data_IF_076422412830
#
_entry.id   IF_076422412830
#
_cell.length_a   1.000
_cell.length_b   1.000
_cell.length_c   1.000
_cell.angle_alpha   90.00
_cell.angle_beta   90.00
_cell.angle_gamma   90.00
#
_symmetry.space_group_name_H-M   'P 1'
#
loop_
_entity.id
_entity.type
_entity.pdbx_description
1 polymer ?
#
# COMPACT_ATOMS: atom_id res chain seq x y z
N UNK A 1 -6.30 59.08 -29.21
CA UNK A 1 -5.84 58.98 -27.75
C UNK A 1 -6.50 57.10 -28.21
N UNK A 2 -5.51 56.28 -28.88
CA UNK A 2 -5.62 54.93 -28.52
C UNK A 2 -5.14 54.06 -27.56
N UNK A 3 -5.64 53.61 -27.06
CA UNK A 3 -5.21 52.36 -25.97
C UNK A 3 -5.39 51.31 -27.03
N UNK A 4 -4.02 50.33 -26.77
CA UNK A 4 -4.41 49.37 -27.48
C UNK A 4 -2.85 48.44 -26.27
N UNK A 5 -3.87 47.80 -25.39
CA UNK A 5 -2.94 46.41 -24.63
C UNK A 5 -2.01 46.16 -25.39
N UNK A 6 -1.34 45.60 -24.57
CA UNK A 6 -0.21 44.66 -25.20
C UNK A 6 0.13 44.04 -23.35
N UNK A 7 -0.29 42.56 -23.65
CA UNK A 7 -0.33 41.42 -22.63
C UNK A 7 1.01 41.15 -22.32
N UNK A 8 1.25 41.52 -20.84
CA UNK A 8 2.50 40.14 -20.62
C UNK A 8 1.89 39.21 -20.33
N UNK A 9 2.55 38.46 -20.19
CA UNK A 9 2.40 36.44 -20.56
C UNK A 9 2.38 36.40 -19.22
N UNK A 10 0.86 36.15 -18.39
CA UNK A 10 0.72 34.97 -17.16
C UNK A 10 1.14 33.91 -17.56
N UNK A 11 2.73 33.40 -17.33
CA UNK A 11 2.41 32.03 -16.94
C UNK A 11 1.92 31.77 -16.16
N UNK A 12 0.39 31.21 -16.61
CA UNK A 12 -0.38 29.90 -15.39
C UNK A 12 0.26 28.74 -15.52
N UNK A 13 1.16 28.22 -14.65
CA UNK A 13 1.17 26.88 -14.35
C UNK A 13 0.06 26.02 -14.37
N UNK A 14 -0.62 25.56 -15.40
CA UNK A 14 -1.89 24.56 -15.71
C UNK A 14 -1.35 23.74 -16.57
N UNK A 15 -0.48 22.63 -15.82
CA UNK A 15 -0.27 20.86 -16.48
C UNK A 15 0.10 20.23 -15.25
N UNK A 16 -1.07 20.44 -14.67
CA UNK A 16 -1.01 19.29 -13.30
C UNK A 16 -2.11 18.12 -14.26
N UNK A 17 -1.96 17.62 -15.33
CA UNK A 17 -2.81 16.50 -15.31
C UNK A 17 -1.87 15.51 -16.38
N UNK A 18 -1.10 14.50 -15.48
CA UNK A 18 -0.77 13.31 -15.80
C UNK A 18 -1.46 12.15 -14.91
N UNK A 19 -2.89 12.00 -14.73
CA UNK A 19 -3.64 10.85 -13.88
C UNK A 19 -3.29 9.98 -14.99
N UNK A 20 -2.75 9.08 -15.16
CA UNK A 20 -2.57 7.81 -15.24
C UNK A 20 -3.49 7.01 -14.86
N UNK A 21 -4.88 7.08 -14.73
CA UNK A 21 -5.59 6.01 -14.26
C UNK A 21 -7.03 6.45 -15.04
N UNK A 22 -6.83 6.32 -16.39
CA UNK A 22 -8.10 6.79 -17.21
C UNK A 22 -9.21 7.65 -16.67
N UNK A 23 -9.55 8.91 -16.92
CA UNK A 23 -9.68 10.01 -16.27
C UNK A 23 -11.63 9.54 -16.92
N UNK A 24 -11.97 8.85 -17.06
CA UNK A 24 -13.43 7.79 -16.95
C UNK A 24 -13.74 7.45 -15.67
N UNK A 25 -12.75 6.89 -14.82
CA UNK A 25 -13.00 6.30 -14.28
C UNK A 25 -13.95 7.13 -12.82
N UNK A 26 -15.04 7.48 -12.15
CA UNK A 26 -15.35 8.03 -11.38
C UNK A 26 -14.90 8.02 -10.04
N UNK A 27 -13.94 8.72 -9.51
CA UNK A 27 -13.18 8.68 -8.32
C UNK A 27 -14.08 8.20 -7.06
N UNK A 28 -13.79 6.83 -6.67
CA UNK A 28 -14.60 5.99 -5.45
C UNK A 28 -15.41 7.09 -4.43
N UNK A 29 -16.57 7.34 -4.33
CA UNK A 29 -17.15 7.92 -3.24
C UNK A 29 -16.31 7.55 -1.90
N UNK A 30 -15.91 8.96 -1.37
CA UNK A 30 -14.72 8.99 -0.24
C UNK A 30 -15.28 7.99 0.97
N UNK A 31 -16.55 7.54 0.97
CA UNK A 31 -17.31 7.11 1.95
C UNK A 31 -16.99 5.51 1.32
N UNK A 32 -16.03 4.75 0.38
CA UNK A 32 -16.09 3.38 0.30
C UNK A 32 -14.35 3.25 1.60
N UNK A 33 -14.99 1.83 1.45
CA UNK A 33 -14.29 1.48 3.01
C UNK A 33 -13.09 0.55 1.91
N UNK A 34 -12.12 0.71 1.88
CA UNK A 34 -10.54 -0.11 1.52
C UNK A 34 -10.37 -1.26 2.33
N UNK A 35 -10.39 -2.83 1.79
CA UNK A 35 -10.34 -3.92 2.15
C UNK A 35 -8.86 -4.30 2.22
N UNK A 36 -8.45 -4.87 3.22
CA UNK A 36 -7.04 -5.19 4.10
C UNK A 36 -6.78 -6.78 2.96
N UNK A 37 -5.53 -6.53 2.46
CA UNK A 37 -5.32 -7.89 1.45
C UNK A 37 -3.72 -8.45 1.66
N UNK A 38 -3.31 -9.06 1.37
CA UNK A 38 -2.13 -9.96 2.02
C UNK A 38 -2.01 -11.00 0.26
N UNK A 39 -0.83 -11.14 0.01
CA UNK A 39 -0.48 -11.90 -0.74
C UNK A 39 -0.45 -13.84 -0.55
N UNK A 40 -1.18 -14.28 -1.15
CA UNK A 40 -1.59 -15.81 -1.13
C UNK A 40 -2.34 -16.04 0.50
N UNK A 41 -2.89 -15.34 0.77
CA UNK A 41 -3.77 -15.30 2.02
C UNK A 41 -5.07 -16.34 1.66
N UNK A 42 -4.77 -17.55 2.33
CA UNK A 42 -6.08 -18.62 1.48
C UNK A 42 -6.88 -18.94 2.75
N UNK A 43 -6.80 -18.27 3.35
CA UNK A 43 -7.58 -19.13 5.24
C UNK A 43 -7.57 -17.73 6.11
N UNK A 44 -8.72 -17.57 7.31
CA UNK A 44 -8.53 -16.48 7.92
C UNK A 44 -7.73 -16.53 8.70
N UNK A 45 -7.17 -15.25 9.69
CA UNK A 45 -6.33 -15.13 10.53
C UNK A 45 -6.71 -15.09 12.12
N UNK A 46 -6.76 -16.47 12.47
CA UNK A 46 -6.91 -16.92 13.96
C UNK A 46 -6.39 -16.08 15.18
N UNK A 47 -7.63 -15.38 15.74
CA UNK A 47 -7.15 -14.40 17.08
C UNK A 47 -7.41 -14.88 18.45
N UNK A 48 -5.78 -15.17 19.02
CA UNK A 48 -5.93 -15.68 20.25
C UNK A 48 -6.10 -14.42 21.61
N UNK A 49 -6.03 -13.29 21.24
CA UNK A 49 -6.62 -12.24 21.90
C UNK A 49 -7.84 -11.72 21.25
N UNK A 50 -9.01 -11.45 21.34
CA UNK A 50 -9.96 -10.58 21.08
C UNK A 50 -9.70 -9.23 21.11
N UNK A 51 -8.93 -9.03 22.52
CA UNK A 51 -8.63 -7.55 22.60
C UNK A 51 -7.79 -6.48 21.70
N UNK A 52 -7.18 -7.50 20.86
CA UNK A 52 -6.26 -7.05 20.07
C UNK A 52 -7.27 -6.42 19.10
N UNK A 53 -8.11 -7.31 18.24
CA UNK A 53 -9.39 -6.92 16.92
C UNK A 53 -9.77 -5.49 17.67
N UNK A 54 -10.23 -5.81 18.70
CA UNK A 54 -11.14 -4.53 19.39
C UNK A 54 -10.21 -3.04 19.54
N UNK A 55 -8.97 -3.08 20.03
CA UNK A 55 -8.00 -2.01 19.67
C UNK A 55 -8.08 -1.87 18.38
N UNK A 56 -8.07 -2.61 17.18
CA UNK A 56 -8.01 -2.14 16.02
C UNK A 56 -9.26 -1.51 15.90
N UNK A 57 -10.34 -1.97 16.17
CA UNK A 57 -11.76 -1.25 15.67
C UNK A 57 -11.92 -0.05 16.45
N UNK A 58 -11.35 0.55 17.53
CA UNK A 58 -11.70 1.43 18.35
C UNK A 58 -10.52 2.29 18.28
N UNK A 59 -9.35 2.16 17.14
CA UNK A 59 -8.79 2.89 16.83
C UNK A 59 -8.92 3.48 15.29
N UNK A 60 -10.01 2.83 14.54
CA UNK A 60 -10.59 3.31 13.59
C UNK A 60 -10.23 2.23 12.02
N UNK A 61 -9.10 1.11 12.43
CA UNK A 61 -9.30 0.78 11.42
C UNK A 61 -10.53 0.00 10.46
N UNK A 62 -10.30 -0.26 9.45
CA UNK A 62 -10.90 -1.39 8.75
C UNK A 62 -10.84 -2.66 8.90
N UNK A 63 -11.72 -3.54 9.64
CA UNK A 63 -11.64 -4.48 9.93
C UNK A 63 -12.50 -5.74 9.36
N UNK A 64 -12.32 -6.98 8.58
CA UNK A 64 -13.03 -8.06 8.64
C UNK A 64 -12.78 -8.75 9.80
N UNK A 65 -13.57 -9.13 10.44
CA UNK A 65 -14.06 -10.48 11.66
C UNK A 65 -14.98 -11.44 11.06
N UNK A 66 -14.57 -12.52 11.50
CA UNK A 66 -15.25 -13.88 11.28
C UNK A 66 -15.45 -14.62 12.57
N UNK A 67 -16.94 -14.58 13.00
CA UNK A 67 -16.66 -14.57 14.55
C UNK A 67 -17.65 -16.61 13.83
N UNK A 68 -17.08 -17.49 14.20
CA UNK A 68 -16.93 -18.95 14.58
C UNK A 68 -17.23 -19.68 15.69
N UNK A 69 -18.01 -20.81 15.46
CA UNK A 69 -17.47 -21.69 16.75
C UNK A 69 -17.25 -22.74 16.43
N UNK A 70 -15.88 -23.59 16.85
CA UNK A 70 -15.49 -24.77 16.12
C UNK A 70 -16.34 -26.45 16.96
N UNK A 71 -17.66 -26.10 17.36
CA UNK A 71 -18.37 -26.82 17.98
C UNK A 71 -19.95 -26.83 17.09
N UNK A 72 -20.05 -25.67 15.74
CA UNK A 72 -20.87 -25.31 15.28
C UNK A 72 -21.05 -25.76 13.78
N UNK A 73 -22.36 -26.98 13.23
CA UNK A 73 -22.10 -27.91 12.35
C UNK A 73 -22.34 -26.51 11.00
N UNK A 74 -22.96 -25.37 10.93
CA UNK A 74 -23.16 -24.31 10.08
C UNK A 74 -21.64 -23.42 9.41
N UNK A 75 -21.01 -23.59 10.57
CA UNK A 75 -19.67 -22.98 10.65
C UNK A 75 -18.34 -23.91 9.85
N UNK A 76 -18.34 -25.06 9.71
CA UNK A 76 -17.72 -26.17 9.04
C UNK A 76 -18.47 -26.42 7.76
N UNK A 77 -19.61 -26.64 7.62
CA UNK A 77 -20.37 -26.32 6.37
C UNK A 77 -20.04 -24.86 5.39
N UNK A 78 -19.95 -23.77 6.16
CA UNK A 78 -19.81 -22.33 5.28
C UNK A 78 -17.64 -22.30 5.32
N UNK A 79 -17.29 -23.17 6.20
CA UNK A 79 -15.77 -22.66 6.10
C UNK A 79 -14.89 -23.24 4.82
N UNK A 80 -15.02 -23.96 3.97
CA UNK A 80 -14.79 -23.97 2.28
C UNK A 80 -14.98 -22.86 1.71
N UNK A 81 -16.31 -21.83 1.65
CA UNK A 81 -16.67 -20.91 1.13
C UNK A 81 -16.02 -19.76 1.26
N UNK A 82 -15.74 -20.05 2.74
CA UNK A 82 -15.40 -18.32 3.32
C UNK A 82 -13.73 -18.51 3.47
N UNK A 83 -12.77 -19.59 2.78
CA UNK A 83 -11.88 -19.97 2.34
C UNK A 83 -11.82 -19.54 1.39
N UNK A 84 -12.38 -19.64 0.32
CA UNK A 84 -12.42 -19.41 -1.26
C UNK A 84 -12.71 -17.81 -1.34
N UNK A 85 -13.67 -17.13 -0.28
CA UNK A 85 -13.75 -15.47 -0.47
C UNK A 85 -12.95 -15.07 -0.12
N UNK A 86 -11.46 -15.52 1.04
CA UNK A 86 -10.30 -14.84 1.20
C UNK A 86 -9.39 -15.36 0.14
N UNK A 87 -8.83 -16.29 -0.13
CA UNK A 87 -8.26 -16.95 -1.34
C UNK A 87 -8.35 -15.88 -2.47
N UNK A 88 -9.63 -16.16 -3.04
CA UNK A 88 -10.00 -15.02 -4.46
C UNK A 88 -9.86 -13.95 -4.25
N UNK A 89 -9.69 -13.32 -3.29
CA UNK A 89 -9.61 -11.62 -3.02
C UNK A 89 -8.70 -11.28 -2.54
N UNK A 90 -7.97 -12.03 -1.97
CA UNK A 90 -7.05 -12.25 -0.89
C UNK A 90 -6.86 -11.17 0.19
N UNK A 91 -8.45 -11.47 0.96
CA UNK A 91 -9.09 -10.53 1.90
C UNK A 91 -8.25 -10.58 3.05
N UNK A 92 -7.49 -10.20 3.42
CA UNK A 92 -7.20 -10.01 5.27
C UNK A 92 -8.68 -10.47 6.25
N UNK A 93 -9.28 -11.49 6.84
CA UNK A 93 -10.10 -11.42 7.69
C UNK A 93 -9.33 -12.65 8.69
N UNK A 94 -9.79 -11.65 9.76
CA UNK A 94 -9.09 -12.10 11.32
C UNK A 94 -10.59 -13.27 11.95
N UNK A 95 -10.49 -14.41 12.61
CA UNK A 95 -11.53 -14.96 13.29
C UNK A 95 -11.46 -14.91 14.59
N UNK A 96 -12.06 -15.45 15.26
CA UNK A 96 -12.83 -15.40 16.78
C UNK A 96 -13.42 -16.63 16.72
N UNK A 97 -12.89 -17.85 17.58
CA UNK A 97 -13.64 -19.12 18.20
C UNK A 97 -14.34 -18.85 18.82
N UNK A 98 -15.36 -17.89 19.04
CA UNK A 98 -16.38 -17.85 20.68
C UNK A 98 -16.59 -18.67 21.33
N UNK A 99 -16.35 -19.99 21.38
CA UNK A 99 -16.50 -21.23 22.32
C UNK A 99 -15.06 -20.72 23.05
N UNK A 100 -13.94 -20.41 22.98
CA UNK A 100 -12.56 -19.85 23.53
C UNK A 100 -13.20 -18.48 24.40
N UNK A 101 -14.26 -18.08 23.77
CA UNK A 101 -14.63 -16.73 24.82
C UNK A 101 -15.86 -16.66 25.23
N UNK A 102 -16.78 -17.06 25.72
CA UNK A 102 -18.55 -17.32 25.95
C UNK A 102 -18.87 -15.88 26.63
N UNK A 103 -17.64 -14.93 26.95
CA UNK A 103 -18.66 -13.54 27.16
C UNK A 103 -18.63 -12.59 25.86
N UNK A 104 -18.24 -12.65 25.00
CA UNK A 104 -17.77 -12.00 23.59
C UNK A 104 -19.43 -11.68 22.98
N UNK A 105 -20.37 -13.00 22.69
CA UNK A 105 -21.31 -12.26 22.83
C UNK A 105 -22.21 -11.24 23.00
N UNK A 106 -21.68 -10.71 24.47
CA UNK A 106 -21.99 -9.16 25.05
C UNK A 106 -21.48 -8.17 25.58
N UNK A 107 -20.61 -8.51 24.42
CA UNK A 107 -19.26 -7.26 23.98
C UNK A 107 -20.05 -6.74 22.90
N UNK A 108 -20.48 -5.42 23.34
CA UNK A 108 -20.87 -4.29 22.23
C UNK A 108 -20.31 -4.12 21.04
N UNK A 109 -19.16 -4.56 21.05
CA UNK A 109 -18.38 -4.32 19.96
C UNK A 109 -18.61 -5.66 18.78
N UNK A 110 -18.27 -6.99 19.63
CA UNK A 110 -18.25 -8.18 19.17
C UNK A 110 -19.52 -8.68 19.07
N UNK A 111 -20.98 -8.08 19.43
CA UNK A 111 -21.99 -8.59 19.50
C UNK A 111 -22.64 -9.80 18.57
N UNK A 112 -22.91 -10.57 19.01
CA UNK A 112 -23.55 -11.81 17.72
C UNK A 112 -24.46 -12.32 17.91
N UNK A 113 -25.38 -12.53 17.44
CA UNK A 113 -27.03 -13.61 17.56
C UNK A 113 -26.25 -15.11 16.87
N UNK A 114 -25.38 -15.61 16.62
CA UNK A 114 -25.48 -17.20 15.38
C UNK A 114 -23.85 -16.55 15.25
N UNK A 115 -23.64 -18.07 15.15
CA UNK A 115 -22.54 -18.96 14.08
C UNK A 115 -22.55 -19.13 13.82
N UNK A 116 -21.66 -19.24 12.07
CA UNK A 116 -20.83 -18.44 11.82
C UNK A 116 -21.90 -16.50 11.42
N UNK A 117 -20.99 -15.58 11.75
CA UNK A 117 -20.91 -14.37 11.79
C UNK A 117 -19.89 -13.59 11.04
N UNK A 118 -20.17 -12.73 9.77
CA UNK A 118 -19.17 -12.32 9.84
C UNK A 118 -19.21 -10.68 9.85
N UNK A 119 -19.09 -9.95 10.02
CA UNK A 119 -18.77 -8.60 10.65
C UNK A 119 -17.49 -7.70 9.75
N UNK A 120 -18.26 -6.28 9.01
CA UNK A 120 -17.28 -5.29 8.20
C UNK A 120 -17.00 -4.18 9.56
N UNK A 121 -16.26 -3.96 10.31
CA UNK A 121 -15.96 -2.51 10.70
C UNK A 121 -15.10 -1.72 9.87
N UNK A 122 -15.58 -0.44 10.13
CA UNK A 122 -14.62 0.99 9.97
C UNK A 122 -14.76 2.06 10.76
N UNK A 123 -13.71 2.65 10.98
CA UNK A 123 -13.72 4.20 11.72
C UNK A 123 -14.54 3.96 13.34
N UNK A 124 -14.04 2.77 13.47
CA UNK A 124 -14.57 2.54 15.13
C UNK A 124 -16.39 1.95 15.30
N UNK A 125 -16.97 1.72 14.05
CA UNK A 125 -18.32 1.37 13.93
C UNK A 125 -18.50 -0.05 13.30
N UNK A 126 -19.66 -0.73 13.55
CA UNK A 126 -20.05 -1.73 12.25
C UNK A 126 -20.72 -1.27 11.61
N UNK A 127 -20.05 -1.46 9.97
CA UNK A 127 -21.06 -1.47 9.10
C UNK A 127 -21.28 -2.37 8.56
N UNK A 128 -21.72 -3.69 8.59
CA UNK A 128 -22.35 -4.70 8.45
C UNK A 128 -22.37 -6.05 9.17
N UNK A 129 -23.36 -6.26 9.53
CA UNK A 129 -23.24 -8.17 9.76
C UNK A 129 -23.92 -8.98 9.22
N UNK A 130 -23.48 -10.17 9.13
CA UNK A 130 -23.91 -11.25 8.14
C UNK A 130 -24.05 -12.38 8.85
N UNK A 131 -25.11 -13.78 8.74
CA UNK A 131 -25.21 -15.01 8.83
C UNK A 131 -25.75 -15.72 8.04
N UNK A 132 -25.50 -16.93 7.59
CA UNK A 132 -26.51 -17.53 6.70
C UNK A 132 -28.08 -17.55 6.75
N UNK A 133 -28.12 -17.34 7.97
CA UNK A 133 -29.79 -17.50 8.29
C UNK A 133 -30.27 -16.00 7.51
N UNK A 134 -30.28 -15.21 7.61
CA UNK A 134 -30.65 -13.56 6.78
C UNK A 134 -29.60 -13.68 6.46
N UNK A 135 -28.97 -13.66 5.67
CA UNK A 135 -28.46 -13.46 4.34
C UNK A 135 -27.51 -14.13 3.67
N UNK A 136 -28.53 -15.17 3.42
CA UNK A 136 -28.85 -16.69 1.94
C UNK A 136 -27.90 -16.43 0.65
N UNK A 137 -28.35 -15.26 0.45
CA UNK A 137 -27.56 -15.00 -0.97
C UNK A 137 -25.68 -14.44 -0.97
N UNK A 138 -25.31 -13.97 0.20
CA UNK A 138 -24.20 -13.77 0.46
C UNK A 138 -23.31 -15.02 0.69
N UNK A 139 -23.93 -15.54 1.32
CA UNK A 139 -23.33 -16.84 1.57
C UNK A 139 -24.04 -18.58 0.70
N UNK A 140 -24.26 -17.83 -0.33
CA UNK A 140 -24.88 -18.59 -1.65
C UNK A 140 -22.91 -19.57 -2.24
N UNK A 141 -22.07 -18.13 -2.36
CA UNK A 141 -20.96 -18.33 -2.90
C UNK A 141 -19.92 -17.74 -2.30
N UNK A 142 -18.77 -17.78 -2.94
CA UNK A 142 -17.28 -16.72 -2.68
C UNK A 142 -17.44 -15.71 -3.36
N UNK A 143 -18.61 -15.32 -4.86
CA UNK A 143 -18.83 -14.40 -5.26
C UNK A 143 -20.07 -13.79 -4.67
N UNK A 144 -21.01 -14.37 -4.89
CA UNK A 144 -21.89 -13.13 -3.73
C UNK A 144 -21.60 -12.86 -2.57
N UNK A 145 -21.02 -13.41 -1.46
CA UNK A 145 -20.32 -12.64 -0.39
C UNK A 145 -19.32 -11.57 -0.85
N UNK A 146 -18.48 -11.50 -2.07
CA UNK A 146 -17.79 -10.63 -2.81
C UNK A 146 -18.81 -9.80 -3.15
N UNK A 147 -20.01 -9.76 -3.92
CA UNK A 147 -20.67 -8.52 -4.56
C UNK A 147 -21.22 -7.83 -3.45
N UNK A 148 -21.93 -8.81 -2.11
CA UNK A 148 -22.81 -8.04 -0.75
C UNK A 148 -21.77 -7.11 -0.42
N UNK A 149 -20.20 -7.51 -0.10
CA UNK A 149 -19.75 -6.43 0.64
C UNK A 149 -18.78 -5.70 -0.60
N UNK A 150 -18.60 -5.63 -1.87
CA UNK A 150 -18.31 -4.45 -2.66
C UNK A 150 -19.55 -3.54 -2.14
N UNK A 151 -20.43 -3.43 -1.68
CA UNK A 151 -21.77 -2.34 -1.45
C UNK A 151 -21.21 -1.53 -0.71
N UNK A 152 -20.29 -1.91 -0.01
CA UNK A 152 -19.66 -0.59 0.85
C UNK A 152 -18.10 -0.64 1.23
N UNK A 153 -17.67 -1.22 0.08
CA UNK A 153 -15.82 -1.09 -0.04
C UNK A 153 -15.98 -1.62 -1.29
N UNK A 154 -14.42 -1.88 -1.47
CA UNK A 154 -13.26 -2.91 -1.96
C UNK A 154 -11.65 -3.56 -1.18
N UNK A 155 -11.96 -4.53 -2.21
CA UNK A 155 -10.73 -4.93 -2.06
C UNK A 155 -9.46 -4.15 -2.23
N UNK A 156 -8.25 -4.03 -2.11
CA UNK A 156 -7.14 -3.09 -1.91
C UNK A 156 -6.96 -3.35 -3.27
N UNK A 157 -5.78 -3.24 -4.01
CA UNK A 157 -4.88 -3.47 -5.15
C UNK A 157 -3.63 -3.42 -4.76
N UNK A 158 -3.40 -3.26 -3.55
CA UNK A 158 -2.02 -3.02 -3.00
C UNK A 158 -2.19 -4.53 -2.39
N UNK A 159 -1.29 -5.46 -2.44
CA UNK A 159 -1.54 -6.94 -1.54
C UNK A 159 0.03 -6.39 -0.56
N UNK A 160 -0.19 -6.72 0.36
CA UNK A 160 1.03 -7.01 1.45
C UNK A 160 1.68 -8.01 1.13
N UNK A 161 3.15 -7.91 1.02
CA UNK A 161 3.82 -9.50 1.06
C UNK A 161 4.44 -9.53 2.66
N UNK A 162 3.82 -10.81 3.41
CA UNK A 162 4.24 -10.83 4.18
C UNK A 162 5.70 -11.20 4.83
N UNK A 163 6.29 -12.24 4.20
CA UNK A 163 7.57 -12.50 4.37
C UNK A 163 7.91 -13.05 3.01
N UNK A 164 9.20 -13.30 3.03
CA UNK A 164 10.49 -13.76 1.63
C UNK A 164 9.93 -14.72 0.94
N UNK A 165 9.35 -15.79 1.51
CA UNK A 165 9.37 -16.91 0.73
C UNK A 165 7.39 -16.75 -0.25
N UNK A 166 7.09 -15.70 0.08
CA UNK A 166 5.98 -14.89 -0.90
C UNK A 166 6.48 -14.25 -1.36
N UNK A 167 7.58 -13.43 -1.15
CA UNK A 167 8.36 -12.36 -2.06
C UNK A 167 8.64 -13.49 -3.23
N UNK A 168 9.19 -14.70 -2.65
CA UNK A 168 9.71 -15.37 -4.00
C UNK A 168 8.50 -15.87 -4.90
N UNK A 169 7.54 -16.16 -4.37
CA UNK A 169 6.30 -16.31 -4.85
C UNK A 169 6.17 -15.68 -5.66
N UNK A 170 6.35 -14.18 -5.38
CA UNK A 170 5.27 -12.91 -6.18
C UNK A 170 6.12 -12.47 -7.66
N UNK A 171 7.23 -12.65 -6.98
CA UNK A 171 8.53 -12.48 -8.46
C UNK A 171 8.30 -13.44 -9.78
N UNK A 172 7.78 -14.63 -9.25
CA UNK A 172 7.80 -16.05 -10.25
C UNK A 172 6.09 -15.82 -11.02
N UNK A 173 5.43 -14.72 -10.55
CA UNK A 173 4.22 -14.71 -10.99
C UNK A 173 4.61 -14.37 -12.84
N UNK A 174 3.48 -14.55 -13.74
CA UNK A 174 3.42 -14.29 -15.00
C UNK A 174 3.89 -13.15 -15.07
N UNK A 175 3.33 -12.27 -14.27
CA UNK A 175 3.86 -10.49 -14.21
C UNK A 175 3.40 -9.76 -12.68
N UNK A 176 4.34 -9.56 -12.29
CA UNK A 176 4.37 -8.77 -11.04
C UNK A 176 4.69 -7.62 -11.29
N UNK A 177 4.48 -6.30 -10.02
CA UNK A 177 4.81 -5.03 -9.81
C UNK A 177 5.10 -5.55 -7.75
N UNK A 178 6.31 -4.82 -7.47
CA UNK A 178 6.31 -5.04 -6.26
C UNK A 178 7.49 -3.54 -6.17
N UNK A 179 6.31 -2.93 -4.75
CA UNK A 179 6.41 -1.80 -4.51
C UNK A 179 7.46 -2.16 -3.14
N UNK A 180 8.93 -1.85 -3.07
CA UNK A 180 10.06 -2.00 -1.60
C UNK A 180 9.79 -0.30 -0.79
N UNK A 181 9.33 -0.73 -0.09
CA UNK A 181 8.97 0.40 1.37
C UNK A 181 10.21 0.62 2.45
N UNK A 182 9.95 1.50 3.41
CA UNK A 182 10.96 0.93 4.97
C UNK A 182 9.93 2.04 5.33
N UNK A 183 9.57 2.06 6.72
CA UNK A 183 8.29 2.47 7.39
C UNK A 183 9.23 3.95 8.15
N UNK A 184 10.20 4.25 8.58
CA UNK A 184 11.17 5.10 8.61
C UNK A 184 11.57 5.68 8.12
N UNK A 185 11.60 5.66 6.29
CA UNK A 185 12.05 6.34 4.97
C UNK A 185 11.05 7.19 5.02
N UNK A 186 11.81 8.76 5.03
CA UNK A 186 10.83 9.67 4.68
C UNK A 186 10.19 10.00 3.28
N UNK A 187 10.89 9.42 2.11
CA UNK A 187 10.75 9.72 1.18
C UNK A 187 9.75 8.61 0.84
N UNK A 188 9.75 7.18 1.00
CA UNK A 188 8.77 6.69 1.17
C UNK A 188 7.24 7.01 1.77
N UNK A 189 7.16 8.10 3.03
CA UNK A 189 5.95 8.49 3.56
C UNK A 189 5.56 9.45 2.84
N UNK A 190 6.66 10.41 2.48
CA UNK A 190 6.23 11.15 1.37
C UNK A 190 5.36 10.76 0.11
N UNK A 191 5.69 9.94 -0.46
CA UNK A 191 5.45 9.14 -1.76
C UNK A 191 4.20 8.52 -1.77
N UNK A 192 3.98 7.88 -0.53
CA UNK A 192 2.98 7.39 0.22
C UNK A 192 1.70 7.99 0.14
N UNK A 193 2.06 9.17 0.83
CA UNK A 193 0.64 10.23 0.97
C UNK A 193 0.60 10.93 0.12
N UNK A 194 1.41 11.37 -0.65
CA UNK A 194 0.75 12.50 -1.80
C UNK A 194 0.43 12.02 -2.71
N UNK A 195 0.81 10.22 -3.34
CA UNK A 195 0.66 9.58 -3.97
C UNK A 195 -0.14 8.37 -4.43
N UNK A 196 0.81 7.17 -3.73
CA UNK A 196 0.55 5.84 -3.89
C UNK A 196 -0.82 5.50 -2.85
N UNK A 197 -1.12 6.14 -1.92
CA UNK A 197 -2.60 5.58 -1.12
C UNK A 197 -3.60 6.46 -2.10
N UNK A 198 -3.99 7.52 -2.57
CA UNK A 198 -5.14 7.81 -3.52
C UNK A 198 -4.91 7.15 -5.09
N UNK A 199 -3.84 6.62 -5.50
CA UNK A 199 -3.77 5.57 -6.80
C UNK A 199 -4.11 4.60 -6.43
N UNK A 200 -4.37 4.24 -5.05
CA UNK A 200 -5.02 2.91 -4.77
C UNK A 200 -6.59 2.58 -4.51
N UNK A 201 -7.18 4.21 -4.01
CA UNK A 201 -8.46 4.78 -3.57
C UNK A 201 -9.07 4.84 -4.91
N UNK A 202 -8.30 5.68 -6.28
CA UNK A 202 -8.79 5.18 -7.68
C UNK A 202 -9.08 4.23 -8.37
N UNK A 203 -8.76 3.11 -7.29
CA UNK A 203 -9.05 1.57 -8.03
C UNK A 203 -8.42 1.51 -9.38
N UNK A 204 -7.35 1.65 -9.67
CA UNK A 204 -6.85 1.15 -10.18
C UNK A 204 -6.03 -0.02 -10.56
N UNK A 205 -6.77 -1.20 -12.15
CA UNK A 205 -6.46 -1.84 -11.58
C UNK A 205 -5.57 -2.97 -11.72
N UNK A 206 -4.30 -2.30 -11.61
CA UNK A 206 -3.26 -3.18 -11.33
C UNK A 206 -2.74 -3.44 -10.14
N UNK A 207 -2.68 -5.01 -9.63
CA UNK A 207 -1.92 -5.11 -8.64
C UNK A 207 -0.63 -5.01 -8.01
N UNK A 208 -0.61 -4.06 -6.84
CA UNK A 208 0.78 -4.01 -6.48
C UNK A 208 1.17 -4.34 -5.25
N UNK A 209 2.25 -5.21 -5.19
CA UNK A 209 2.55 -5.59 -4.12
C UNK A 209 3.65 -4.96 -3.32
N UNK A 210 3.59 -5.30 -2.01
CA UNK A 210 4.15 -4.26 -1.06
C UNK A 210 4.41 -4.92 -0.37
N UNK A 211 6.23 -4.52 -0.25
CA UNK A 211 7.70 -5.47 0.38
C UNK A 211 7.99 -4.52 1.85
N UNK A 212 7.65 -4.86 2.82
CA UNK A 212 8.24 -3.64 4.08
C UNK A 212 9.49 -4.16 4.26
N UNK A 213 10.47 -3.55 4.05
CA UNK A 213 11.86 -3.62 4.42
C UNK A 213 12.26 -3.80 5.96
N UNK A 214 11.60 -2.94 6.99
CA UNK A 214 11.89 -2.72 8.10
C UNK A 214 13.08 -3.77 8.95
N UNK A 215 12.78 -5.17 8.54
CA UNK A 215 13.31 -5.92 8.98
C UNK A 215 15.12 -6.18 8.54
N UNK A 216 15.04 -5.49 7.09
CA UNK A 216 16.42 -5.67 7.02
C UNK A 216 16.87 -4.54 7.44
N UNK A 217 16.59 -2.93 7.24
CA UNK A 217 17.34 -2.04 7.69
C UNK A 217 17.35 -1.36 9.28
N UNK A 218 16.57 -2.82 9.89
CA UNK A 218 17.11 -2.84 11.30
C UNK A 218 17.99 -3.15 11.31
N UNK A 219 18.46 -4.19 10.63
CA UNK A 219 19.41 -5.41 11.21
C UNK A 219 20.30 -4.73 10.03
N UNK A 220 20.87 -3.64 9.73
CA UNK A 220 21.58 -3.58 8.50
C UNK A 220 22.98 -3.23 9.24
N UNK A 221 23.39 -3.40 10.18
CA UNK A 221 24.79 -2.78 11.18
C UNK A 221 25.45 -4.32 11.32
N UNK A 222 24.73 -5.10 11.16
CA UNK A 222 24.84 -6.65 11.73
C UNK A 222 26.10 -7.44 10.69
N UNK A 223 27.41 -7.05 11.08
CA UNK A 223 28.38 -7.43 10.15
C UNK A 223 28.69 -9.00 10.70
N UNK A 224 28.40 -9.70 11.49
CA UNK A 224 28.21 -11.43 11.67
C UNK A 224 26.36 -11.46 10.76
N UNK A 225 25.91 -11.30 10.12
CA UNK A 225 24.80 -11.73 9.21
C UNK A 225 24.84 -10.25 8.35
N UNK A 226 25.22 -10.42 6.89
CA UNK A 226 24.89 -9.26 6.13
C UNK A 226 23.27 -9.78 5.47
N UNK A 227 22.72 -9.74 6.20
CA UNK A 227 21.17 -9.78 5.52
C UNK A 227 20.71 -8.88 4.98
N UNK A 228 20.85 -7.63 5.29
CA UNK A 228 20.51 -6.87 4.27
C UNK A 228 21.22 -6.66 3.07
N UNK A 229 22.19 -6.84 2.80
CA UNK A 229 23.24 -6.46 1.88
C UNK A 229 22.64 -8.01 0.89
N UNK A 230 22.67 -9.31 1.70
CA UNK A 230 21.85 -10.58 0.88
C UNK A 230 20.54 -10.66 0.29
N UNK A 231 19.91 -9.83 1.08
CA UNK A 231 18.48 -9.53 0.34
C UNK A 231 17.98 -8.77 -0.65
N UNK A 232 19.06 -7.49 -0.81
CA UNK A 232 18.98 -6.08 -1.67
C UNK A 232 19.86 -6.58 -2.93
N UNK A 233 20.36 -7.74 -2.85
CA UNK A 233 21.84 -8.52 -3.56
C UNK A 233 20.57 -9.21 -4.70
N UNK A 234 20.08 -10.38 -3.56
CA UNK A 234 18.92 -11.19 -4.52
C UNK A 234 18.35 -11.18 -5.36
N UNK A 235 17.71 -9.86 -4.90
CA UNK A 235 15.97 -8.89 -5.37
C UNK A 235 16.64 -7.90 -6.47
N UNK A 236 17.95 -7.92 -6.84
CA UNK A 236 18.79 -6.79 -8.00
C UNK A 236 17.98 -5.55 -7.49
N UNK A 237 17.73 -5.41 -6.10
CA UNK A 237 17.56 -3.77 -5.67
C UNK A 237 19.06 -3.25 -5.33
N UNK A 238 20.39 -3.45 -5.14
CA UNK A 238 21.66 -3.56 -4.97
C UNK A 238 22.16 -3.58 -6.51
N UNK A 239 23.57 -2.69 -7.19
CA UNK A 239 24.33 -2.57 -8.11
C UNK A 239 25.15 -3.56 -8.00
N UNK A 240 25.33 -4.56 -6.75
CA UNK A 240 25.97 -6.23 -6.88
C UNK A 240 25.34 -7.14 -7.05
N UNK A 241 23.80 -6.57 -6.84
CA UNK A 241 22.92 -7.81 -7.17
C UNK A 241 22.33 -7.87 -8.58
N UNK A 242 22.18 -6.23 -9.34
CA UNK A 242 21.67 -5.85 -10.68
C UNK A 242 22.45 -4.85 -10.83
N UNK A 243 23.67 -5.05 -12.10
CA UNK A 243 24.53 -3.62 -12.53
C UNK A 243 23.69 -2.73 -13.50
N UNK A 244 22.15 -4.06 -14.00
CA UNK A 244 21.41 -2.79 -15.03
C UNK A 244 20.02 -2.17 -14.46
N UNK A 245 19.89 -2.57 -12.66
CA UNK A 245 18.37 -1.87 -12.60
C UNK A 245 18.75 -1.67 -10.60
N UNK A 246 19.78 -2.25 -10.40
CA UNK A 246 20.48 -1.63 -8.77
C UNK A 246 20.87 -0.16 -8.28
N UNK A 247 20.90 -0.38 -7.45
CA UNK A 247 21.27 0.82 -6.79
C UNK A 247 22.37 0.98 -5.98
N UNK A 248 23.35 1.87 -6.27
CA UNK A 248 24.52 1.88 -4.97
C UNK A 248 24.14 2.30 -3.77
N UNK A 249 23.33 3.35 -3.47
CA UNK A 249 22.81 4.15 -2.20
C UNK A 249 21.46 4.36 -2.51
N UNK A 250 20.87 3.86 -1.44
CA UNK A 250 19.63 3.83 -1.03
C UNK A 250 18.41 3.16 -2.08
N UNK A 251 17.62 2.00 -1.57
CA UNK A 251 17.03 1.30 -2.27
C UNK A 251 15.64 0.86 -2.27
N UNK A 252 15.18 2.46 -1.29
CA UNK A 252 13.97 2.53 -1.01
C UNK A 252 13.30 3.88 -1.29
N UNK A 253 12.48 4.32 -1.50
CA UNK A 253 10.95 3.79 -2.67
C UNK A 253 11.51 2.83 -3.89
N UNK A 254 10.95 2.06 -4.13
CA UNK A 254 11.24 1.21 -5.33
C UNK A 254 10.13 0.65 -6.10
N UNK A 255 9.49 0.59 -7.15
CA UNK A 255 8.95 -0.51 -7.50
C UNK A 255 9.80 -1.52 -8.65
N UNK A 256 9.67 -2.38 -8.43
CA UNK A 256 9.94 -3.50 -9.74
C UNK A 256 9.16 -4.07 -10.38
N UNK A 257 9.22 -4.47 -11.51
CA UNK A 257 9.02 -5.17 -12.21
C UNK A 257 9.71 -6.23 -12.58
N UNK A 258 8.84 -7.40 -12.73
CA UNK A 258 9.11 -8.80 -12.77
C UNK A 258 8.07 -9.61 -13.58
N UNK A 259 8.65 -10.39 -14.62
CA UNK A 259 8.50 -10.81 -15.71
C UNK A 259 8.74 -12.43 -15.26
N UNK A 260 7.65 -13.82 -15.14
CA UNK A 260 8.50 -14.89 -14.68
C UNK A 260 9.36 -15.40 -13.99
N UNK A 261 9.61 -14.42 -13.20
CA UNK A 261 11.04 -14.58 -11.88
C UNK A 261 12.32 -13.45 -12.85
N UNK A 262 11.68 -12.61 -13.66
CA UNK A 262 12.87 -12.21 -14.11
C UNK A 262 12.75 -10.59 -14.29
N UNK A 263 13.35 -9.95 -13.39
CA UNK A 263 13.81 -8.49 -13.49
C UNK A 263 13.54 -7.77 -14.50
N UNK A 264 12.45 -6.96 -14.96
CA UNK A 264 12.59 -6.53 -16.14
C UNK A 264 12.36 -4.93 -16.64
N UNK A 265 11.97 -4.38 -15.05
CA UNK A 265 12.09 -3.11 -14.60
C UNK A 265 12.20 -2.87 -13.76
N UNK A 266 13.29 -0.94 -12.87
CA UNK A 266 13.03 -0.84 -11.49
C UNK A 266 13.17 0.64 -11.61
N UNK A 267 12.16 1.22 -10.69
CA UNK A 267 12.43 2.45 -10.88
C UNK A 267 12.82 2.58 -9.05
N UNK A 268 13.37 3.82 -9.05
CA UNK A 268 13.88 4.58 -7.51
C UNK A 268 12.68 5.92 -7.49
N UNK A 269 12.31 6.15 -5.90
CA UNK A 269 11.49 7.58 -5.61
C UNK A 269 12.73 8.60 -5.34
N UNK A 270 12.87 9.39 -5.12
CA UNK A 270 13.72 10.43 -4.35
C UNK A 270 14.94 9.84 -3.95
N UNK A 271 15.93 8.79 -4.94
CA UNK A 271 17.05 8.60 -4.69
C UNK A 271 17.79 9.90 -5.51
N UNK A 272 17.70 10.89 -5.39
CA UNK A 272 18.93 12.02 -5.59
C UNK A 272 19.91 12.31 -4.60
N UNK A 273 21.00 12.60 -4.86
CA UNK A 273 22.15 13.28 -4.07
C UNK A 273 21.99 15.08 -3.89
N UNK A 274 21.51 14.66 -2.86
CA UNK A 274 21.72 16.75 -2.54
C UNK A 274 22.48 16.63 -1.28
N UNK A 275 23.23 18.48 -1.80
CA UNK A 275 23.96 19.09 -0.53
C UNK A 275 23.02 20.01 -0.33
N UNK A 276 23.00 20.06 1.18
CA UNK A 276 22.33 20.92 2.08
C UNK A 276 23.33 21.87 2.49
N UNK A 277 22.56 23.07 2.79
CA UNK A 277 22.79 24.52 3.18
C UNK A 277 22.16 24.87 4.47
N UNK A 278 22.78 25.24 5.47
CA UNK A 278 22.37 25.69 6.48
C UNK A 278 22.39 27.13 7.11
N UNK A 279 21.63 27.63 7.51
CA UNK A 279 21.58 29.09 8.50
C UNK A 279 22.53 29.34 9.35
N UNK A 280 22.31 30.44 10.02
CA UNK A 280 23.00 30.50 10.92
C UNK A 280 22.62 30.08 12.63
N UNK A 281 21.52 29.61 12.55
CA UNK A 281 20.57 28.33 13.40
C UNK A 281 20.81 27.05 13.16
N UNK A 282 21.69 26.80 12.35
CA UNK A 282 21.88 25.43 12.03
C UNK A 282 20.49 24.50 11.43
N UNK A 283 19.81 25.06 10.90
CA UNK A 283 18.84 24.61 10.37
C UNK A 283 18.47 24.72 8.62
N UNK A 284 18.07 23.79 8.14
CA UNK A 284 18.35 23.56 6.65
C UNK A 284 17.72 24.77 5.78
N UNK A 285 18.39 25.94 4.90
CA UNK A 285 17.89 26.69 4.54
C UNK A 285 18.07 26.53 2.99
N UNK A 286 18.38 25.77 2.40
CA UNK A 286 17.99 25.25 1.81
C UNK A 286 18.78 23.62 1.02
N UNK A 287 18.02 23.25 0.33
CA UNK A 287 18.79 21.98 -0.43
C UNK A 287 19.10 21.91 -2.47
N UNK A 288 19.91 21.38 -2.53
CA UNK A 288 20.53 21.59 -4.28
C UNK A 288 20.72 20.05 -4.55
N UNK A 289 19.83 19.66 -5.93
CA UNK A 289 20.23 18.35 -6.56
C UNK A 289 22.10 18.32 -7.17
N UNK A 290 22.50 17.44 -6.40
CA UNK A 290 24.10 17.25 -7.46
C UNK A 290 24.21 16.18 -8.43
N UNK A 291 23.22 15.35 -7.93
CA UNK A 291 23.13 14.06 -8.78
C UNK A 291 21.75 13.34 -8.75
N UNK A 292 21.29 12.01 -9.96
CA UNK A 292 20.27 11.76 -9.52
C UNK A 292 20.65 10.31 -10.72
N UNK A 293 19.71 9.48 -10.22
CA UNK A 293 19.86 7.73 -10.76
C UNK A 293 19.64 8.53 -12.21
N UNK A 294 18.06 9.17 -12.86
CA UNK A 294 17.84 9.19 -13.68
C UNK A 294 18.99 10.40 -15.01
N UNK A 295 19.18 9.52 -15.79
CA UNK A 295 19.76 10.93 -16.61
C UNK A 295 19.08 11.71 -17.38
N UNK A 296 17.63 11.69 -17.51
CA UNK A 296 16.65 12.80 -18.18
C UNK A 296 16.09 13.52 -17.33
N UNK A 297 16.60 13.52 -15.59
CA UNK A 297 15.98 14.27 -14.80
C UNK A 297 16.46 16.06 -14.97
N UNK A 298 15.09 16.54 -14.76
CA UNK A 298 15.35 17.98 -15.58
C UNK A 298 15.24 19.01 -14.33
N UNK A 299 16.03 18.21 -12.74
CA UNK A 299 15.77 19.15 -11.73
C UNK A 299 17.47 19.09 -10.95
N UNK A 300 18.19 18.64 -12.15
CA UNK A 300 19.57 18.50 -11.95
C UNK A 300 19.94 20.00 -11.67
N UNK A 301 20.86 20.20 -10.56
CA UNK A 301 21.22 21.43 -10.57
C UNK A 301 20.92 22.46 -9.65
N UNK A 302 19.11 22.01 -9.55
CA UNK A 302 18.79 23.00 -9.23
C UNK A 302 17.98 23.17 -7.76
N UNK A 303 18.29 24.57 -7.13
CA UNK A 303 17.78 24.78 -5.41
C UNK A 303 16.47 24.90 -4.76
N UNK A 304 16.54 24.26 -3.78
CA UNK A 304 14.81 24.44 -3.21
C UNK A 304 15.05 25.13 -1.87
N UNK A 305 14.71 26.33 -1.62
CA UNK A 305 14.73 26.66 -0.21
C UNK A 305 14.19 26.67 0.87
N UNK A 306 14.26 26.61 1.72
CA UNK A 306 13.03 26.59 2.88
C UNK A 306 11.97 27.64 3.12
N UNK A 307 11.16 26.98 2.99
CA UNK A 307 9.51 28.54 3.33
C UNK A 307 8.97 27.48 4.49
N UNK A 308 7.72 27.77 5.21
CA UNK A 308 7.21 27.44 6.36
C UNK A 308 6.94 25.58 5.81
N UNK A 309 6.98 24.99 5.07
CA UNK A 309 7.14 23.92 5.07
C UNK A 309 8.73 22.79 4.69
N UNK A 310 9.93 23.46 5.01
CA UNK A 310 11.07 23.23 4.87
C UNK A 310 11.53 22.69 3.41
N UNK A 311 12.69 23.13 3.38
CA UNK A 311 13.51 22.93 1.93
C UNK A 311 13.62 21.22 1.66
N UNK A 312 13.55 20.84 2.26
CA UNK A 312 13.37 18.94 1.57
C UNK A 312 12.04 18.67 1.76
N UNK A 313 11.03 19.26 1.74
CA UNK A 313 9.52 19.05 1.25
C UNK A 313 9.28 19.39 0.09
N UNK A 314 9.98 20.97 0.17
CA UNK A 314 9.72 22.00 -1.48
C UNK A 314 10.63 21.03 -2.43
N UNK A 315 11.40 20.78 -2.32
CA UNK A 315 12.38 19.51 -2.87
C UNK A 315 11.54 18.66 -3.53
N UNK A 316 10.75 17.65 -2.90
CA UNK A 316 10.20 16.34 -2.81
C UNK A 316 8.81 16.72 -3.66
N UNK A 317 7.80 17.94 -2.81
CA UNK A 317 6.65 18.57 -4.03
C UNK A 317 7.19 19.04 -5.26
N UNK A 318 7.99 19.80 -5.39
CA UNK A 318 8.57 20.23 -6.95
C UNK A 318 8.83 19.08 -7.87
N UNK A 319 9.44 18.15 -7.44
CA UNK A 319 9.91 17.16 -8.14
C UNK A 319 8.60 15.74 -8.69
N UNK A 320 8.04 15.96 -7.42
CA UNK A 320 7.14 14.66 -7.32
C UNK A 320 6.33 14.22 -9.02
N UNK A 321 5.99 14.90 -9.98
CA UNK A 321 5.51 15.02 -11.27
C UNK A 321 6.39 13.62 -11.62
N UNK A 322 7.47 14.13 -11.89
CA UNK A 322 8.66 13.84 -12.53
C UNK A 322 8.41 12.11 -11.86
N UNK A 323 8.67 11.54 -10.55
CA UNK A 323 8.66 10.49 -10.02
C UNK A 323 7.27 9.89 -10.05
N UNK A 324 6.33 10.39 -10.13
CA UNK A 324 4.54 9.94 -10.63
C UNK A 324 4.93 9.46 -11.90
N UNK A 325 5.16 10.09 -12.96
CA UNK A 325 5.38 9.98 -14.10
C UNK A 325 6.26 8.51 -14.04
N UNK A 326 7.07 8.71 -14.04
CA UNK A 326 8.31 7.16 -13.64
C UNK A 326 7.29 5.99 -13.23
N UNK A 327 6.51 6.04 -12.03
CA UNK A 327 5.94 5.31 -11.66
C UNK A 327 5.11 4.44 -12.62
N UNK A 328 3.90 5.58 -12.51
CA UNK A 328 2.94 5.56 -14.23
C UNK A 328 3.33 4.57 -15.22
N UNK A 329 4.49 5.14 -15.90
CA UNK A 329 4.82 4.54 -16.71
C UNK A 329 5.02 3.03 -16.81
N UNK A 330 5.60 2.63 -15.78
CA UNK A 330 6.03 1.17 -15.53
C UNK A 330 4.77 0.20 -14.91
N UNK A 331 3.72 0.77 -14.46
CA UNK A 331 2.63 0.34 -14.12
C UNK A 331 1.67 0.14 -15.24
N UNK A 332 1.96 0.87 -16.45
CA UNK A 332 0.65 0.93 -17.77
C UNK A 332 1.37 -0.29 -18.45
N UNK A 333 2.99 -0.56 -18.63
CA UNK A 333 3.81 -1.17 -19.33
C UNK A 333 3.74 -2.40 -19.06
#
# INVERSE_FOLDING_TARGET
MDLSVSKKLLFVFLSFLMYSCNDNKLLRDENLIEYKTEAFISTYIDVDNPQNIKNMIINGENVFLYIYSSSCSDCKEYESLINNFISFNEAVVYSIDARNFPSLGRDEIFSYMVTPTMCLYSKGKIVTKINPNLNNEAFSSSEGMKKYFEQFGFFSYRRKIKNENDLDKVINLDNALIYFSYDKCSDCSFFDYNYLNKYFALNCSKVIYNFEMSYYFDNRENSSSPIYKNFTDKYGLSYDGNNKFGYKNGVVPTLQKYIKGKLDGSIIIFNDEVTYFYDENQEIEKVKIISSYYQNYPYLNQEFYRDNNGAMNNYRTSTLSFFVDKFNNMVEK
#
